data_IF_213984452710
#
_entry.id   IF_213984452710
#
_cell.length_a   1.000
_cell.length_b   1.000
_cell.length_c   1.000
_cell.angle_alpha   90.00
_cell.angle_beta   90.00
_cell.angle_gamma   90.00
#
_symmetry.space_group_name_H-M   'P 1'
#
loop_
_entity.id
_entity.type
_entity.pdbx_description
1 polymer ?
#
# COMPACT_ATOMS: atom_id res chain seq x y z
N UNK A 1 -18.56 43.76 -6.33
CA UNK A 1 -17.29 43.57 -6.66
C UNK A 1 -17.33 41.64 -6.19
N UNK A 2 -18.57 41.14 -6.86
CA UNK A 2 -19.00 40.11 -6.46
C UNK A 2 -19.00 38.79 -7.68
N UNK A 3 -17.47 38.34 -8.32
CA UNK A 3 -17.81 37.72 -9.68
C UNK A 3 -16.51 36.48 -9.46
N UNK A 4 -15.73 36.76 -8.66
CA UNK A 4 -14.56 35.99 -8.60
C UNK A 4 -14.18 34.62 -7.53
N UNK A 5 -15.06 34.80 -6.92
CA UNK A 5 -15.26 33.52 -6.29
C UNK A 5 -16.00 31.64 -6.32
N UNK A 6 -16.70 31.76 -7.33
CA UNK A 6 -16.78 31.52 -8.06
C UNK A 6 -15.83 30.25 -9.17
N UNK A 7 -14.85 31.03 -9.77
CA UNK A 7 -14.40 30.53 -10.67
C UNK A 7 -13.08 29.38 -10.00
N UNK A 8 -12.20 29.99 -9.45
CA UNK A 8 -11.67 29.39 -8.66
C UNK A 8 -11.32 27.83 -7.86
N UNK A 9 -12.90 27.70 -7.04
CA UNK A 9 -13.82 25.98 -7.03
C UNK A 9 -14.12 25.15 -8.04
N UNK A 10 -14.42 25.89 -9.30
CA UNK A 10 -14.84 24.96 -10.38
C UNK A 10 -13.19 24.50 -10.66
N UNK A 11 -12.29 25.00 -11.26
CA UNK A 11 -10.74 24.94 -11.52
C UNK A 11 -10.44 23.46 -11.26
N UNK A 12 -10.61 23.96 -9.65
CA UNK A 12 -9.99 22.74 -8.41
C UNK A 12 -10.63 21.13 -8.90
N UNK A 13 -12.39 21.51 -8.37
CA UNK A 13 -13.15 20.72 -9.11
C UNK A 13 -12.87 19.77 -10.21
N UNK A 14 -12.34 20.42 -11.64
CA UNK A 14 -12.37 19.66 -12.62
C UNK A 14 -11.24 19.35 -12.79
N UNK A 15 -10.02 19.75 -12.21
CA UNK A 15 -8.70 19.02 -12.57
C UNK A 15 -8.49 17.70 -11.66
N UNK A 16 -9.57 17.83 -10.43
CA UNK A 16 -9.49 16.15 -9.62
C UNK A 16 -10.56 15.61 -10.38
N UNK A 17 -11.16 15.60 -11.68
CA UNK A 17 -11.99 14.97 -11.93
C UNK A 17 -11.67 13.93 -13.21
N UNK A 18 -10.38 14.21 -13.54
CA UNK A 18 -9.91 13.44 -14.52
C UNK A 18 -8.96 12.07 -14.47
N UNK A 19 -8.03 12.51 -12.69
CA UNK A 19 -7.27 11.14 -12.17
C UNK A 19 -7.95 10.93 -11.32
N UNK A 20 -9.09 10.32 -10.85
CA UNK A 20 -9.20 10.11 -9.52
C UNK A 20 -9.60 8.74 -9.86
N UNK A 21 -8.89 7.82 -9.04
CA UNK A 21 -9.51 6.54 -8.66
C UNK A 21 -8.25 5.27 -9.03
N UNK A 22 -7.61 5.48 -9.27
CA UNK A 22 -6.38 4.31 -8.98
C UNK A 22 -5.55 4.20 -8.40
N UNK A 23 -5.56 3.15 -6.94
CA UNK A 23 -4.68 3.57 -5.78
C UNK A 23 -3.28 3.74 -6.64
N UNK A 24 -2.36 2.75 -7.36
CA UNK A 24 -1.26 3.21 -7.90
C UNK A 24 -1.65 3.25 -9.71
N UNK A 25 -1.02 4.24 -9.93
CA UNK A 25 -1.04 4.33 -11.93
C UNK A 25 -0.12 3.65 -11.84
N UNK A 26 -0.13 3.41 -13.75
CA UNK A 26 1.02 2.56 -14.27
C UNK A 26 1.96 3.83 -14.39
N UNK A 27 3.12 3.39 -14.75
CA UNK A 27 4.21 4.13 -14.96
C UNK A 27 4.16 5.06 -16.34
N UNK A 28 4.39 6.09 -16.14
CA UNK A 28 4.58 6.71 -17.64
C UNK A 28 4.88 6.08 -19.06
N UNK A 29 6.23 5.24 -19.28
CA UNK A 29 6.58 4.55 -19.98
C UNK A 29 5.52 3.26 -20.71
N UNK A 30 5.81 2.17 -19.21
CA UNK A 30 4.40 1.30 -19.53
C UNK A 30 3.26 1.78 -19.41
N UNK A 31 2.63 2.94 -19.47
CA UNK A 31 1.26 3.54 -20.47
C UNK A 31 1.26 3.48 -21.72
N UNK A 32 2.63 4.23 -21.95
CA UNK A 32 2.73 4.55 -23.34
C UNK A 32 2.94 3.89 -24.22
N UNK A 33 3.89 2.29 -24.04
CA UNK A 33 3.84 0.82 -24.19
C UNK A 33 2.66 0.62 -24.37
N UNK A 34 1.87 -0.07 -23.24
CA UNK A 34 0.57 -0.39 -23.74
C UNK A 34 -0.53 0.09 -24.51
N UNK A 35 -0.30 1.70 -24.06
CA UNK A 35 -1.22 2.47 -25.35
C UNK A 35 -1.25 2.17 -26.95
N UNK A 36 -0.13 1.75 -27.23
CA UNK A 36 0.30 1.10 -28.45
C UNK A 36 0.19 -0.08 -28.95
N UNK A 37 -0.54 -0.80 -28.00
CA UNK A 37 -0.83 -2.15 -28.11
C UNK A 37 -2.48 -2.16 -27.92
N UNK A 38 -3.63 -3.05 -27.92
CA UNK A 38 -4.80 -3.22 -27.12
C UNK A 38 -5.10 -3.78 -25.75
N UNK A 39 -3.63 -3.48 -25.31
CA UNK A 39 -3.66 -3.68 -23.64
C UNK A 39 -4.02 -3.56 -22.81
N UNK A 40 -3.89 -1.63 -22.96
CA UNK A 40 -4.24 -0.76 -22.18
C UNK A 40 -5.95 -0.66 -21.65
N UNK A 41 -6.77 -1.08 -22.63
CA UNK A 41 -7.96 -1.11 -22.05
C UNK A 41 -8.14 -2.34 -21.17
N UNK A 42 -7.60 -3.29 -21.25
CA UNK A 42 -7.62 -4.75 -20.42
C UNK A 42 -6.93 -4.41 -19.37
N UNK A 43 -6.39 -3.99 -19.21
CA UNK A 43 -5.41 -3.01 -18.05
C UNK A 43 -6.62 -2.51 -17.37
N UNK A 44 -7.04 -1.19 -17.95
CA UNK A 44 -8.10 -0.54 -16.85
C UNK A 44 -9.34 -1.24 -17.08
N UNK A 45 -9.83 -2.42 -17.30
CA UNK A 45 -11.44 -3.42 -16.98
C UNK A 45 -10.75 -3.83 -15.93
N UNK A 46 -9.35 -4.61 -15.98
CA UNK A 46 -8.92 -5.54 -14.98
C UNK A 46 -9.12 -5.08 -13.27
N UNK A 47 -8.46 -3.33 -13.67
CA UNK A 47 -8.42 -2.38 -12.23
C UNK A 47 -9.72 -1.90 -11.97
N UNK A 48 -10.82 -1.79 -13.01
CA UNK A 48 -11.99 -1.12 -12.16
C UNK A 48 -12.57 -2.37 -11.40
N UNK A 49 -12.46 -3.91 -12.77
CA UNK A 49 -13.30 -4.76 -11.57
C UNK A 49 -12.39 -5.11 -10.38
N UNK A 50 -10.95 -5.27 -9.76
CA UNK A 50 -10.76 -5.06 -8.51
C UNK A 50 -10.80 -4.24 -7.77
N UNK A 51 -11.38 -2.83 -8.11
CA UNK A 51 -11.97 -1.91 -7.30
C UNK A 51 -13.40 -2.51 -7.22
N UNK A 52 -13.89 -2.98 -7.65
CA UNK A 52 -15.60 -3.18 -7.73
C UNK A 52 -15.37 -4.34 -6.52
N UNK A 53 -14.49 -5.01 -6.30
CA UNK A 53 -14.36 -6.05 -5.21
C UNK A 53 -13.46 -6.03 -4.14
N UNK A 54 -13.76 -4.47 -3.83
CA UNK A 54 -13.00 -4.11 -2.87
C UNK A 54 -11.29 -3.37 -2.51
N UNK A 55 -10.86 -3.62 -3.76
CA UNK A 55 -9.62 -2.92 -3.99
C UNK A 55 -9.43 -1.48 -4.11
N UNK A 56 -8.50 -0.77 -3.18
CA UNK A 56 -8.63 0.48 -2.93
C UNK A 56 -10.00 1.57 -2.34
N UNK A 57 -10.65 0.59 -1.87
CA UNK A 57 -11.57 1.09 -1.58
C UNK A 57 -11.55 1.55 -0.01
N UNK A 58 -12.14 2.48 0.73
CA UNK A 58 -11.84 3.42 1.94
C UNK A 58 -12.04 2.06 3.18
N UNK A 59 -11.45 2.16 4.22
CA UNK A 59 -11.95 0.99 4.95
C UNK A 59 -13.30 1.16 5.65
N UNK A 60 -13.80 -0.04 6.04
CA UNK A 60 -15.02 0.48 6.68
C UNK A 60 -14.90 0.64 8.25
N UNK A 61 -13.93 0.69 8.86
CA UNK A 61 -13.12 0.78 10.09
C UNK A 61 -12.13 1.81 10.45
N UNK A 62 -11.97 2.97 10.02
CA UNK A 62 -11.12 4.04 10.13
C UNK A 62 -10.55 4.24 11.28
N UNK A 63 -9.43 4.64 11.56
CA UNK A 63 -8.75 4.65 12.94
C UNK A 63 -9.41 5.95 13.42
N UNK A 64 -9.99 5.88 14.84
CA UNK A 64 -10.60 6.74 15.95
C UNK A 64 -9.84 7.77 16.83
N UNK A 65 -9.11 8.77 15.62
CA UNK A 65 -7.76 9.27 16.21
C UNK A 65 -8.55 9.84 17.89
N UNK A 66 -9.35 9.93 18.27
CA UNK A 66 -10.45 10.77 19.85
C UNK A 66 -9.96 9.46 20.48
N UNK A 67 -9.61 8.16 20.11
CA UNK A 67 -9.08 7.09 21.43
C UNK A 67 -7.79 7.03 21.06
N UNK A 68 -7.10 7.74 20.74
CA UNK A 68 -5.45 7.70 20.81
C UNK A 68 -5.32 8.53 21.78
N UNK A 69 -4.03 7.81 22.54
CA UNK A 69 -3.50 7.88 23.62
C UNK A 69 -3.04 9.45 23.78
N UNK A 70 -2.80 9.88 22.85
CA UNK A 70 -1.73 11.84 22.65
C UNK A 70 -2.02 12.69 21.84
N UNK A 71 -3.24 13.44 21.81
CA UNK A 71 -3.78 14.09 21.42
C UNK A 71 -2.95 15.41 20.61
N UNK A 72 -1.78 15.93 21.73
CA UNK A 72 -1.35 16.69 21.66
C UNK A 72 -0.37 16.31 20.28
N UNK A 73 -0.08 15.11 20.18
CA UNK A 73 0.75 14.74 19.36
C UNK A 73 0.10 13.18 18.82
N UNK A 74 0.06 13.32 17.83
CA UNK A 74 -0.93 11.69 16.95
C UNK A 74 0.54 11.08 17.03
N UNK A 75 0.58 10.05 17.67
CA UNK A 75 2.02 9.17 17.19
C UNK A 75 1.00 7.82 16.53
N UNK A 76 1.53 7.53 14.87
CA UNK A 76 0.66 6.37 14.15
C UNK A 76 1.63 5.38 14.22
N UNK A 77 1.50 3.80 14.56
CA UNK A 77 2.74 2.68 14.81
C UNK A 77 2.45 2.23 13.30
N UNK A 78 2.77 1.84 12.23
CA UNK A 78 3.36 1.35 11.16
C UNK A 78 3.86 -0.24 11.23
N UNK A 79 3.50 -1.20 11.18
CA UNK A 79 3.95 -2.52 10.60
C UNK A 79 4.28 -2.85 8.86
N UNK A 80 5.51 -3.28 8.85
CA UNK A 80 5.98 -3.38 7.94
C UNK A 80 6.49 -4.91 7.65
N UNK A 81 6.31 -5.97 7.01
CA UNK A 81 6.47 -6.86 6.91
C UNK A 81 6.93 -7.32 4.90
N UNK A 82 7.81 -7.66 5.04
CA UNK A 82 9.45 -8.23 4.10
C UNK A 82 8.81 -9.22 3.64
N UNK A 83 8.12 -10.03 2.36
CA UNK A 83 7.91 -11.02 1.86
C UNK A 83 8.74 -11.69 0.86
N UNK A 84 8.89 -12.74 0.73
CA UNK A 84 9.82 -13.34 -0.74
C UNK A 84 9.34 -14.66 -0.66
N UNK A 85 9.55 -15.41 -1.77
CA UNK A 85 8.79 -16.75 -2.49
C UNK A 85 10.12 -17.62 -2.91
N UNK A 86 9.57 -19.08 -2.85
CA UNK A 86 10.38 -19.67 -3.86
C UNK A 86 11.23 -19.54 -4.82
N UNK A 87 9.93 -19.34 -5.94
CA UNK A 87 10.34 -19.24 -7.08
C UNK A 87 10.58 -17.40 -7.63
N UNK A 88 10.38 -16.57 -6.34
CA UNK A 88 10.58 -15.39 -6.35
C UNK A 88 11.35 -14.81 -5.35
N UNK A 89 12.85 -15.25 -4.86
CA UNK A 89 13.67 -14.50 -3.70
C UNK A 89 13.65 -13.56 -3.59
N UNK A 90 14.35 -13.18 -2.43
CA UNK A 90 14.22 -11.91 -1.96
C UNK A 90 15.95 -11.11 -2.78
N UNK A 91 16.11 -10.25 -2.76
CA UNK A 91 17.84 -10.09 -3.00
C UNK A 91 17.92 -9.42 -1.58
N UNK A 92 18.03 -9.62 -0.22
CA UNK A 92 18.58 -9.12 1.18
C UNK A 92 19.62 -8.58 0.97
N UNK A 93 20.65 -8.84 -0.11
CA UNK A 93 21.58 -8.49 0.04
C UNK A 93 21.79 -6.81 -0.53
N UNK A 94 20.92 -6.57 -1.15
CA UNK A 94 20.93 -5.26 -2.03
C UNK A 94 19.74 -4.58 -1.32
N UNK A 95 18.64 -5.03 -0.75
CA UNK A 95 17.62 -5.01 0.15
C UNK A 95 17.27 -5.01 0.95
N UNK A 96 18.53 -4.88 2.38
CA UNK A 96 18.06 -5.77 3.92
C UNK A 96 16.93 -4.87 4.39
N UNK A 97 16.89 -5.25 5.44
CA UNK A 97 15.39 -5.00 6.23
C UNK A 97 15.90 -2.92 6.42
N UNK A 98 16.91 -3.11 7.20
CA UNK A 98 17.01 -1.31 7.10
C UNK A 98 17.20 -0.84 6.24
N UNK A 99 17.20 -0.97 4.65
CA UNK A 99 17.11 -0.26 3.92
C UNK A 99 15.49 0.26 3.31
N UNK A 100 14.43 -0.67 4.24
CA UNK A 100 13.02 -0.11 3.71
C UNK A 100 12.86 0.68 4.76
N UNK A 101 13.70 0.31 6.08
CA UNK A 101 13.35 1.24 7.47
C UNK A 101 13.83 2.61 7.09
N UNK A 102 15.20 3.23 6.99
CA UNK A 102 15.43 4.38 6.58
C UNK A 102 14.47 4.49 5.37
N UNK A 103 14.10 4.30 4.25
CA UNK A 103 12.76 4.19 3.11
C UNK A 103 11.79 5.30 4.12
N UNK A 104 10.93 4.13 4.65
CA UNK A 104 10.03 4.40 5.20
C UNK A 104 9.87 5.51 6.60
N UNK A 105 10.92 5.58 7.31
CA UNK A 105 10.87 6.03 8.89
C UNK A 105 11.69 6.79 9.08
N UNK A 106 12.48 6.77 8.21
CA UNK A 106 13.70 7.96 8.52
C UNK A 106 13.30 9.69 8.40
N UNK A 107 13.60 10.90 9.40
CA UNK A 107 13.47 12.23 9.15
C UNK A 107 14.45 12.79 9.01
N UNK A 108 14.50 13.66 7.82
CA UNK A 108 15.70 14.32 7.64
C UNK A 108 17.00 13.51 6.62
N UNK A 109 17.05 12.20 6.47
CA UNK A 109 17.87 11.41 5.94
C UNK A 109 17.87 11.51 4.27
N UNK A 110 16.62 11.81 3.72
CA UNK A 110 16.84 11.40 2.23
C UNK A 110 16.45 13.06 1.97
N UNK A 111 16.73 13.50 0.57
CA UNK A 111 16.95 14.89 0.12
C UNK A 111 15.40 14.92 -0.36
N UNK A 112 14.55 13.85 -0.68
CA UNK A 112 13.31 13.65 -1.53
C UNK A 112 12.46 13.44 -0.20
N UNK A 113 12.89 13.29 0.67
CA UNK A 113 11.94 12.60 2.28
C UNK A 113 11.81 11.56 2.36
N UNK A 114 11.34 11.23 3.27
CA UNK A 114 11.03 9.66 3.81
C UNK A 114 9.03 9.93 3.39
N UNK A 115 8.33 9.09 3.74
CA UNK A 115 7.10 9.05 3.86
C UNK A 115 6.83 9.90 5.62
N UNK A 116 7.43 9.27 6.85
CA UNK A 116 8.13 10.29 7.84
C UNK A 116 8.22 11.87 7.50
N UNK A 117 8.82 12.07 6.59
CA UNK A 117 9.02 13.68 6.82
C UNK A 117 7.89 13.98 5.58
N UNK A 118 7.51 13.08 5.25
CA UNK A 118 5.90 13.84 4.52
C UNK A 118 4.79 14.53 5.43
N UNK A 119 4.39 13.33 6.54
CA UNK A 119 3.74 13.32 7.70
C UNK A 119 3.90 14.54 8.32
N UNK A 120 5.33 14.48 8.77
CA UNK A 120 5.53 16.00 9.72
C UNK A 120 5.30 17.39 8.74
N UNK A 121 5.60 17.31 7.80
CA UNK A 121 5.73 18.55 7.36
C UNK A 121 4.31 18.90 7.02
N UNK A 122 3.53 18.03 6.03
CA UNK A 122 2.17 18.28 6.15
C UNK A 122 1.27 18.59 6.95
N UNK A 123 1.49 18.05 8.27
CA UNK A 123 0.71 17.93 9.27
C UNK A 123 1.39 19.06 10.46
N UNK A 124 2.15 19.60 9.98
CA UNK A 124 2.87 21.02 10.93
C UNK A 124 3.42 20.16 12.33
N UNK A 125 3.83 19.06 12.23
CA UNK A 125 4.82 18.54 13.42
C UNK A 125 3.36 17.73 14.10
N UNK A 126 1.93 17.47 14.10
CA UNK A 126 1.13 17.42 14.14
C UNK A 126 0.73 15.61 14.78
N UNK A 127 1.34 14.97 12.96
CA UNK A 127 0.91 13.16 12.59
C UNK A 127 2.90 13.19 12.45
N UNK A 128 2.83 11.87 13.34
CA UNK A 128 4.01 11.33 13.59
C UNK A 128 4.03 9.74 13.18
N UNK A 129 4.40 9.63 11.74
CA UNK A 129 4.29 7.98 11.60
C UNK A 129 5.64 7.41 12.18
N UNK A 130 5.84 6.34 13.05
CA UNK A 130 6.52 5.52 13.39
C UNK A 130 6.37 4.01 13.18
N UNK A 131 7.67 3.65 12.76
CA UNK A 131 6.97 1.95 12.63
C UNK A 131 8.36 0.69 12.68
N UNK A 132 7.78 -0.29 12.00
CA UNK A 132 9.30 -1.37 12.20
C UNK A 132 8.93 -2.11 11.08
N UNK A 133 10.30 -2.75 10.38
CA UNK A 133 10.36 -3.53 9.31
C UNK A 133 10.56 -4.62 9.76
N UNK A 134 10.15 -6.24 9.39
CA UNK A 134 10.24 -7.27 9.96
C UNK A 134 10.42 -8.39 8.38
N UNK A 135 11.29 -9.11 8.44
CA UNK A 135 11.43 -9.64 7.42
C UNK A 135 12.83 -10.30 7.14
N UNK A 136 13.40 -10.54 5.75
CA UNK A 136 12.31 -11.25 4.81
C UNK A 136 11.84 -12.60 5.27
N UNK A 137 10.13 -12.76 5.38
CA UNK A 137 9.70 -13.85 5.46
C UNK A 137 9.87 -14.82 4.60
N UNK A 138 9.85 -15.59 4.31
CA UNK A 138 9.24 -16.73 3.23
C UNK A 138 7.69 -17.53 3.13
N UNK A 139 7.07 -17.14 2.20
CA UNK A 139 5.99 -17.48 1.92
C UNK A 139 5.74 -18.83 1.99
N UNK A 140 4.61 -19.55 2.08
CA UNK A 140 4.66 -21.10 1.88
C UNK A 140 3.92 -21.17 0.68
N UNK A 141 3.52 -20.40 0.47
CA UNK A 141 2.92 -20.93 -1.71
C UNK A 141 4.33 -19.73 -2.45
N UNK A 142 3.93 -20.25 -3.85
CA UNK A 142 4.67 -19.50 -4.82
C UNK A 142 4.15 -18.05 -4.99
N UNK A 143 5.22 -16.78 -5.31
CA UNK A 143 4.75 -15.67 -5.75
C UNK A 143 3.48 -15.53 -7.19
N UNK A 144 3.63 -16.87 -8.31
CA UNK A 144 2.78 -17.21 -9.12
C UNK A 144 1.46 -17.61 -8.47
N UNK A 145 1.27 -18.37 -7.20
CA UNK A 145 0.09 -18.81 -6.40
C UNK A 145 -0.68 -17.50 -6.08
N UNK A 146 0.04 -16.75 -5.29
CA UNK A 146 -0.70 -15.48 -5.12
C UNK A 146 -1.23 -14.30 -5.85
N UNK A 147 -0.17 -14.20 -7.68
CA UNK A 147 -0.53 -13.22 -8.14
C UNK A 147 -1.39 -13.52 -9.08
N UNK A 148 -1.72 -14.94 -9.22
CA UNK A 148 -2.89 -15.53 -9.95
C UNK A 148 -3.04 -15.35 -11.56
N UNK A 149 -1.94 -14.69 -11.95
CA UNK A 149 -1.67 -14.02 -13.78
C UNK A 149 -3.08 -13.32 -13.72
N UNK A 150 -3.10 -12.40 -12.35
CA UNK A 150 -4.48 -11.03 -12.52
C UNK A 150 -4.17 -10.42 -11.21
N UNK A 151 -2.86 -10.03 -11.60
CA UNK A 151 -2.31 -8.38 -10.64
C UNK A 151 -2.22 -9.07 -8.80
N UNK A 152 -2.46 -9.89 -8.74
CA UNK A 152 -2.88 -10.56 -7.32
C UNK A 152 -3.72 -10.30 -6.61
N UNK A 153 -5.30 -9.71 -7.53
CA UNK A 153 -6.28 -9.45 -7.88
C UNK A 153 -7.38 -10.83 -8.25
N UNK A 154 -6.71 -11.93 -7.66
CA UNK A 154 -7.72 -13.42 -7.91
C UNK A 154 -8.42 -13.63 -6.98
N UNK A 155 -9.49 -14.46 -7.30
CA UNK A 155 -10.45 -15.48 -6.07
C UNK A 155 -9.33 -15.79 -4.66
N UNK A 156 -9.84 -15.49 -3.69
CA UNK A 156 -9.64 -16.10 -2.77
C UNK A 156 -9.77 -17.77 -2.47
N UNK A 157 -8.29 -18.36 -2.00
CA UNK A 157 -6.89 -17.49 -1.26
C UNK A 157 -5.87 -17.60 -2.59
N UNK A 158 -6.11 -17.44 -4.00
CA UNK A 158 -5.45 -17.31 -4.83
C UNK A 158 -5.46 -15.76 -5.29
N UNK A 159 -4.90 -14.96 -4.07
CA UNK A 159 -4.92 -13.74 -4.25
C UNK A 159 -4.03 -12.35 -3.25
N UNK A 160 -3.90 -11.79 -3.32
CA UNK A 160 -3.31 -10.60 -2.33
C UNK A 160 -3.79 -10.41 -1.07
N UNK A 161 -4.84 -11.20 -0.51
CA UNK A 161 -5.63 -11.36 0.67
C UNK A 161 -4.95 -12.24 1.33
N UNK A 162 -4.75 -13.51 0.36
CA UNK A 162 -4.48 -14.54 0.94
C UNK A 162 -2.57 -14.30 1.58
N UNK A 163 -2.06 -13.34 1.09
CA UNK A 163 -0.64 -13.39 1.21
C UNK A 163 -0.71 -12.46 1.96
N UNK A 164 -1.12 -11.31 2.48
CA UNK A 164 -1.52 -10.70 3.82
C UNK A 164 -1.53 -11.87 5.28
N UNK A 165 -2.51 -12.69 4.92
CA UNK A 165 -2.59 -13.32 5.91
C UNK A 165 -1.65 -14.47 6.57
N UNK A 166 -0.97 -15.29 5.33
CA UNK A 166 0.29 -15.83 5.30
C UNK A 166 1.68 -14.98 5.75
N UNK A 167 1.75 -13.70 5.54
CA UNK A 167 2.78 -12.71 6.13
C UNK A 167 2.62 -12.32 7.67
N UNK A 168 1.45 -12.30 7.88
CA UNK A 168 0.85 -11.92 9.04
C UNK A 168 1.32 -13.21 9.90
N UNK A 169 0.89 -14.18 9.54
CA UNK A 169 0.87 -15.38 10.70
C UNK A 169 2.54 -16.02 10.27
N UNK A 170 3.17 -15.64 9.16
CA UNK A 170 4.65 -15.79 9.54
C UNK A 170 5.77 -14.85 10.82
N UNK A 171 5.39 -13.62 10.34
CA UNK A 171 5.83 -12.50 11.89
C UNK A 171 5.27 -12.62 13.30
N UNK A 172 3.81 -13.29 13.13
CA UNK A 172 3.62 -13.88 14.52
C UNK A 172 4.26 -14.19 15.07
N UNK A 173 5.06 -15.15 15.27
CA UNK A 173 6.68 -15.18 16.64
C UNK A 173 7.63 -14.85 16.64
N UNK A 174 7.33 -13.30 16.06
CA UNK A 174 8.44 -12.38 16.26
C UNK A 174 8.13 -11.09 16.66
N UNK A 175 6.43 -10.99 16.97
CA UNK A 175 6.11 -9.62 16.98
C UNK A 175 5.14 -9.41 17.47
N UNK A 176 4.70 -8.42 18.09
CA UNK A 176 3.31 -8.09 19.07
C UNK A 176 2.44 -7.09 18.28
N UNK A 177 1.92 -7.81 17.42
CA UNK A 177 0.59 -7.18 16.80
C UNK A 177 -0.32 -6.05 17.28
N UNK A 178 -0.61 -6.29 19.05
CA UNK A 178 -1.03 -5.62 20.07
C UNK A 178 -0.45 -3.90 19.73
N UNK A 179 0.23 -4.07 19.61
CA UNK A 179 1.49 -2.76 19.28
C UNK A 179 0.87 -1.92 17.98
N UNK A 180 0.35 -2.14 16.90
CA UNK A 180 -0.20 -1.59 16.21
C UNK A 180 -1.76 -1.18 16.00
N UNK A 181 -2.18 -1.67 16.96
CA UNK A 181 -3.85 -1.40 17.02
C UNK A 181 -3.52 0.19 17.77
N UNK A 182 -3.82 1.40 17.52
CA UNK A 182 -3.00 2.44 17.83
C UNK A 182 -4.57 2.92 18.45
N UNK A 183 -5.66 2.64 18.28
CA UNK A 183 -7.00 3.52 18.68
C UNK A 183 -7.56 2.10 19.83
N UNK A 184 -7.19 0.76 20.11
CA UNK A 184 -7.53 -0.21 20.77
C UNK A 184 -8.82 -0.71 20.23
N UNK A 185 -9.16 -0.70 19.41
CA UNK A 185 -10.29 -1.55 18.62
C UNK A 185 -10.43 -2.69 18.02
N UNK A 186 -8.79 -3.40 18.51
CA UNK A 186 -8.33 -5.03 18.18
C UNK A 186 -8.15 -5.12 17.19
N UNK A 187 -8.14 -4.32 16.24
CA UNK A 187 -7.47 -4.22 14.93
C UNK A 187 -5.82 -3.72 14.81
N UNK A 188 -5.78 -4.08 13.58
CA UNK A 188 -3.84 -3.61 13.21
C UNK A 188 -4.33 -2.62 12.54
N UNK A 189 -3.87 -0.87 12.42
CA UNK A 189 -4.73 0.01 12.08
C UNK A 189 -3.64 0.12 10.99
N UNK A 190 -2.47 0.11 10.58
CA UNK A 190 -1.51 0.08 9.45
C UNK A 190 -0.57 -0.88 9.30
N UNK A 191 -0.93 -1.72 8.17
CA UNK A 191 -0.16 -2.68 7.77
C UNK A 191 0.57 -2.41 6.53
N UNK A 192 1.78 -2.64 6.28
CA UNK A 192 2.51 -2.73 4.90
C UNK A 192 2.69 -4.11 4.46
N UNK A 193 2.81 -4.71 3.35
CA UNK A 193 3.49 -6.04 2.92
C UNK A 193 4.22 -5.55 1.94
N UNK A 194 5.52 -5.31 1.85
CA UNK A 194 6.26 -5.81 0.64
C UNK A 194 6.77 -6.83 0.08
N UNK A 195 6.43 -6.87 -0.97
CA UNK A 195 6.94 -8.30 -1.40
C UNK A 195 7.87 -8.27 -2.47
N UNK A 196 8.83 -9.56 -2.55
CA UNK A 196 9.65 -9.39 -3.48
C UNK A 196 9.40 -9.66 -5.11
N UNK A 197 10.86 -8.57 -6.28
CA UNK A 197 10.01 -8.70 -7.59
C UNK A 197 9.45 -7.46 -7.76
N UNK A 198 9.06 -7.14 -8.83
CA UNK A 198 8.51 -5.70 -9.38
C UNK A 198 6.78 -5.87 -9.26
N UNK A 199 6.39 -4.08 -8.72
CA UNK A 199 4.98 -3.87 -9.57
C UNK A 199 4.41 -3.73 -10.42
N UNK A 200 3.33 -4.26 -11.15
CA UNK A 200 2.36 -5.06 -12.34
C UNK A 200 2.46 -2.97 -12.25
N UNK A 201 2.27 -2.29 -11.82
CA UNK A 201 2.11 -0.78 -12.07
C UNK A 201 3.35 -0.66 -12.79
N UNK A 202 4.80 -0.89 -12.87
CA UNK A 202 6.10 -0.81 -13.57
C UNK A 202 5.86 -2.19 -14.85
N UNK A 203 5.72 -2.78 -14.72
CA UNK A 203 5.99 -3.82 -15.83
C UNK A 203 4.97 -4.29 -16.86
N UNK A 204 3.37 -3.45 -16.69
CA UNK A 204 1.95 -3.95 -17.03
C UNK A 204 1.93 -6.22 -16.98
N UNK A 205 2.90 -6.40 -16.42
CA UNK A 205 2.41 -7.84 -16.63
C UNK A 205 1.43 -8.14 -15.33
N UNK A 206 0.45 -8.91 -16.18
CA UNK A 206 -0.37 -9.97 -15.37
C UNK A 206 0.09 -11.09 -13.97
N UNK A 207 1.32 -11.03 -14.40
CA UNK A 207 2.06 -12.28 -13.60
C UNK A 207 3.10 -11.33 -12.37
N UNK A 208 2.83 -10.32 -11.83
CA UNK A 208 3.70 -9.19 -11.20
C UNK A 208 1.97 -8.96 -10.47
N UNK A 209 2.60 -8.60 -9.18
CA UNK A 209 1.41 -8.03 -8.07
C UNK A 209 1.38 -6.76 -8.46
N UNK A 210 -0.05 -6.14 -8.95
CA UNK A 210 0.17 -4.57 -8.67
C UNK A 210 -0.50 -3.70 -7.13
N UNK A 211 0.55 -2.62 -6.90
CA UNK A 211 0.90 -2.35 -5.73
C UNK A 211 -0.84 -2.13 -5.74
N UNK A 212 -1.36 -2.41 -3.86
CA UNK A 212 -2.44 -1.43 -3.99
C UNK A 212 -2.69 -1.89 -2.19
N UNK A 213 -3.78 -1.02 -1.98
CA UNK A 213 -4.28 -1.65 -0.61
C UNK A 213 -5.76 -2.16 -0.46
N UNK A 214 -6.24 -3.34 0.47
CA UNK A 214 -7.30 -4.34 0.47
C UNK A 214 -7.38 -4.72 1.87
N UNK A 215 -8.83 -5.27 2.18
CA UNK A 215 -8.96 -5.57 3.51
C UNK A 215 -8.55 -7.11 3.54
N UNK A 216 -8.09 -7.63 4.20
CA UNK A 216 -7.96 -9.41 4.29
C UNK A 216 -9.53 -10.10 4.17
N UNK A 217 -9.41 -11.05 3.67
CA UNK A 217 -10.73 -11.91 3.25
C UNK A 217 -11.74 -11.75 4.37
N UNK A 218 -11.10 -12.36 5.75
CA UNK A 218 -11.42 -12.54 6.79
C UNK A 218 -11.27 -11.38 7.45
N UNK A 219 -12.70 -10.49 7.69
CA UNK A 219 -12.44 -9.21 8.53
C UNK A 219 -13.37 -10.12 9.89
N UNK A 220 -12.87 -10.09 11.00
CA UNK A 220 -13.76 -11.00 11.81
C UNK A 220 -14.93 -9.79 12.36
#
# INVERSE_FOLDING_TARGET
MTFERRFVSAVLGLCLVLVLLWGVPLHPDTEAQLRQTDQFQAVRAALLDAHTSGVNQPTTRPIDIRQMSNMDRLELRVLTILVDFEDNPANATQYPVEHYEELLYSVDTFPTGSPADYYLENSYDDVHITGEVVGWYRMPESYAYYVDNNYGFGSYPQNSQRLTEDAVAAADPDIDFSQYDNDNDGYVDALFVVHAGPGAEQTGSTANIWSHAWVTHNVP
#
